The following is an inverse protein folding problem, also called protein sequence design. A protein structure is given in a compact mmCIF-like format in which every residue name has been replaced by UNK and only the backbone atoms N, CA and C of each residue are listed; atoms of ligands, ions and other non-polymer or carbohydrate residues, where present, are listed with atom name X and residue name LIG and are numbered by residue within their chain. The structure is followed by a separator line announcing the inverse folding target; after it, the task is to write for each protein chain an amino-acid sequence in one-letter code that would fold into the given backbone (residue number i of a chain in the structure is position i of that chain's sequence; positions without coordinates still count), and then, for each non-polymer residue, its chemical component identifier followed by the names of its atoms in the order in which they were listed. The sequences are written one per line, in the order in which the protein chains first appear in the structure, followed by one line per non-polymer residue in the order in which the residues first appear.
data_IF_080502464069
#
_entry.id   IF_080502464069
#
_cell.length_a   1.000
_cell.length_b   1.000
_cell.length_c   1.000
_cell.angle_alpha   90.00
_cell.angle_beta   90.00
_cell.angle_gamma   90.00
#
_symmetry.space_group_name_H-M   'P 1'
#
loop_
_entity.id
_entity.type
_entity.pdbx_description
1 polymer ?
#
# COMPACT_ATOMS: atom_id res chain seq x y z
N UNK A 1 -9.90 -18.79 6.17
CA UNK A 1 -9.50 -16.92 5.79
C UNK A 1 -8.67 -16.78 7.34
N UNK A 2 -7.33 -16.17 6.72
CA UNK A 2 -6.58 -15.67 7.71
C UNK A 2 -7.29 -14.76 8.79
N UNK A 3 -7.20 -14.48 9.60
CA UNK A 3 -7.59 -13.42 10.57
C UNK A 3 -6.21 -11.69 9.81
N UNK A 4 -7.21 -11.23 9.52
CA UNK A 4 -6.53 -9.68 9.08
C UNK A 4 -6.21 -9.18 10.56
N UNK A 5 -4.98 -9.00 10.55
CA UNK A 5 -4.49 -8.49 12.04
C UNK A 5 -3.97 -7.12 11.31
N UNK A 6 -4.32 -5.78 11.56
CA UNK A 6 -4.52 -4.52 11.48
C UNK A 6 -2.83 -3.99 12.37
N UNK A 7 -2.73 -3.13 11.84
CA UNK A 7 -2.46 -2.86 10.68
C UNK A 7 -1.63 -3.66 9.35
N UNK A 8 -2.27 -3.84 8.30
CA UNK A 8 -1.85 -4.24 7.17
C UNK A 8 -1.66 -3.69 5.84
N UNK A 9 -1.23 -3.94 4.82
CA UNK A 9 -0.99 -3.71 3.75
C UNK A 9 -1.91 -4.99 2.74
N UNK A 10 -2.85 -4.70 2.06
CA UNK A 10 -3.60 -5.34 1.36
C UNK A 10 -3.17 -5.41 -0.45
N UNK A 11 -2.71 -5.97 -0.98
CA UNK A 11 -2.54 -6.06 -2.67
C UNK A 11 -3.67 -6.52 -2.99
N UNK A 12 -4.29 -6.14 -4.03
CA UNK A 12 -5.07 -6.49 -5.17
C UNK A 12 -4.81 -6.26 -6.54
N UNK A 13 -5.30 -7.23 -7.26
CA UNK A 13 -4.95 -6.89 -8.79
C UNK A 13 -6.89 -6.37 -9.51
N UNK A 14 -6.12 -5.56 -10.26
CA UNK A 14 -7.27 -5.17 -11.09
C UNK A 14 -7.59 -5.48 -12.26
N UNK A 15 -8.85 -5.45 -12.95
CA UNK A 15 -9.92 -6.03 -13.40
C UNK A 15 -8.94 -5.45 -15.29
N UNK A 16 -8.01 -4.25 -15.13
CA UNK A 16 -7.16 -4.27 -16.36
C UNK A 16 -5.43 -5.35 -15.63
N UNK A 17 -5.63 -6.23 -15.10
CA UNK A 17 -4.65 -6.99 -14.34
C UNK A 17 -3.33 -5.83 -13.91
N UNK A 18 -3.56 -4.94 -13.28
CA UNK A 18 -2.37 -4.24 -12.34
C UNK A 18 -2.53 -4.47 -10.76
N UNK A 19 -1.73 -4.52 -10.07
CA UNK A 19 -1.20 -4.67 -9.00
C UNK A 19 -1.46 -2.87 -8.17
N UNK A 20 -2.49 -3.30 -6.71
CA UNK A 20 -1.89 -1.98 -6.20
C UNK A 20 -2.28 -2.81 -4.43
N UNK A 21 -1.38 -1.78 -4.28
CA UNK A 21 -1.84 -1.86 -2.53
C UNK A 21 -2.62 -1.08 -1.69
N UNK A 22 -3.28 -0.99 -0.27
CA UNK A 22 -4.05 -0.83 0.01
C UNK A 22 -3.84 -0.53 1.51
N UNK A 23 -3.47 0.07 2.42
CA UNK A 23 -3.06 0.62 3.88
C UNK A 23 -4.16 0.37 4.46
N UNK A 24 -4.57 -0.39 5.52
CA UNK A 24 -5.35 -0.41 6.43
C UNK A 24 -5.06 -0.19 7.62
N UNK A 25 -5.48 0.87 8.63
CA UNK A 25 -5.43 0.81 9.96
C UNK A 25 -5.86 -0.12 10.76
N UNK A 26 -5.44 -0.13 11.99
CA UNK A 26 -5.92 -0.54 13.30
C UNK A 26 -7.43 -0.46 13.30
N UNK A 27 -7.84 0.46 12.80
CA UNK A 27 -9.20 0.63 13.23
C UNK A 27 -10.13 0.38 11.83
N UNK A 28 -9.26 -1.13 10.75
CA UNK A 28 -10.05 -1.91 9.79
C UNK A 28 -10.38 -0.84 8.72
N UNK A 29 -10.09 0.73 8.76
CA UNK A 29 -10.50 1.81 7.66
C UNK A 29 -8.98 1.78 6.40
N UNK A 30 -9.18 2.09 5.50
CA UNK A 30 -8.22 2.36 4.66
C UNK A 30 -7.48 3.61 4.94
N UNK A 31 -6.77 3.91 4.88
CA UNK A 31 -6.30 5.03 5.00
C UNK A 31 -4.99 5.55 4.09
N UNK A 32 -4.73 4.74 3.46
CA UNK A 32 -3.27 5.01 2.12
C UNK A 32 -3.99 3.63 1.29
N UNK A 33 -3.54 4.53 -0.18
CA UNK A 33 -3.80 3.66 -0.86
C UNK A 33 -2.48 4.05 -2.06
N UNK A 34 -1.74 3.12 -3.36
CA UNK A 34 -0.50 3.06 -4.10
C UNK A 34 -2.04 3.87 -5.48
N UNK A 35 -1.09 4.76 -5.62
CA UNK A 35 -2.40 5.65 -6.85
C UNK A 35 -1.49 5.15 -8.06
N UNK A 36 -0.40 4.53 -8.10
CA UNK A 36 0.26 3.75 -9.34
C UNK A 36 0.08 2.33 -8.92
N UNK A 37 -0.41 1.66 -10.24
CA UNK A 37 -0.75 0.62 -10.69
C UNK A 37 0.41 0.18 -11.67
N UNK A 38 1.10 -0.94 -10.51
CA UNK A 38 2.05 -1.82 -11.04
C UNK A 38 1.67 -3.08 -12.03
N UNK A 39 2.37 -3.37 -13.15
CA UNK A 39 2.54 -4.46 -14.22
C UNK A 39 2.68 -5.78 -12.92
N UNK A 40 3.79 -5.61 -12.34
CA UNK A 40 4.28 -7.38 -11.82
C UNK A 40 4.11 -6.78 -10.65
N UNK A 41 3.49 -8.38 -9.38
CA UNK A 41 3.68 -8.71 -8.23
C UNK A 41 4.43 -7.60 -7.55
N UNK A 42 6.18 -7.93 -7.90
CA UNK A 42 6.94 -7.63 -7.53
C UNK A 42 7.09 -5.99 -7.18
N UNK A 43 6.70 -5.67 -7.96
CA UNK A 43 7.18 -3.98 -7.82
C UNK A 43 5.79 -3.23 -6.83
N UNK A 44 5.00 -4.04 -7.08
CA UNK A 44 3.64 -3.49 -5.59
C UNK A 44 4.01 -3.94 -4.76
N UNK A 45 5.19 -5.25 -4.20
CA UNK A 45 5.84 -5.80 -2.48
C UNK A 45 6.68 -4.77 -2.34
N UNK A 46 7.62 -4.55 -4.07
CA UNK A 46 8.85 -3.81 -3.72
C UNK A 46 8.35 -2.05 -2.77
N UNK A 47 7.06 -1.36 -3.27
CA UNK A 47 6.11 -0.11 -3.25
C UNK A 47 6.09 -0.22 -1.85
N UNK A 48 5.57 -1.41 -1.05
CA UNK A 48 4.80 -1.63 0.28
C UNK A 48 6.28 -1.68 1.33
N UNK A 49 7.70 -2.00 0.68
CA UNK A 49 8.74 -1.81 1.29
C UNK A 49 9.08 -0.75 1.76
N UNK A 50 9.00 -0.07 0.52
CA UNK A 50 9.81 1.51 0.42
C UNK A 50 8.50 2.34 1.32
N UNK A 51 7.32 2.32 1.58
CA UNK A 51 6.25 3.00 2.05
C UNK A 51 6.54 2.42 4.26
N UNK A 52 7.31 1.25 4.30
CA UNK A 52 7.69 0.63 5.32
C UNK A 52 8.86 1.27 5.95
N UNK A 53 9.94 1.66 5.36
CA UNK A 53 11.12 2.26 5.03
C UNK A 53 11.11 3.91 5.55
N UNK A 54 10.00 4.31 4.76
CA UNK A 54 9.86 6.22 4.84
C UNK A 54 9.23 6.78 5.72
N UNK A 55 9.77 6.02 7.18
CA UNK A 55 9.18 6.78 7.92
C UNK A 55 9.95 7.98 8.78
N UNK A 56 11.19 7.91 8.26
CA UNK A 56 12.79 9.27 7.83
C UNK A 56 12.43 10.12 6.59
N UNK A 57 11.55 10.10 5.83
CA UNK A 57 11.80 10.69 5.34
C UNK A 57 10.48 12.17 5.22
N UNK A 58 11.54 13.66 4.59
CA UNK A 58 11.37 14.42 4.70
C UNK A 58 9.74 14.52 4.49
N UNK A 59 8.97 15.61 5.45
CA UNK A 59 7.31 15.72 4.97
C UNK A 59 7.54 17.30 4.39
N UNK A 60 6.76 17.29 2.73
CA UNK A 60 7.08 19.22 2.61
C UNK A 60 5.04 19.49 2.09
N UNK A 61 4.60 20.71 2.82
CA UNK A 61 3.26 21.09 2.76
C UNK A 61 3.52 22.13 1.30
N UNK A 62 2.92 21.43 0.59
CA UNK A 62 2.90 22.98 -0.75
C UNK A 62 1.32 23.62 -0.41
N UNK A 63 1.22 24.61 -0.44
CA UNK A 63 0.14 25.48 -0.25
C UNK A 63 -0.41 26.42 -1.26
#
# INVERSE_FOLDING_TARGET
MADIIYPCYRETKDHKGQWYWVYYAKNGKAIARSSESYVHQKDCTHSIELMKTSRADPVFLEG
#
